data_IF_963410947867
#
_entry.id   IF_963410947867
#
_cell.length_a   1.000
_cell.length_b   1.000
_cell.length_c   1.000
_cell.angle_alpha   90.00
_cell.angle_beta   90.00
_cell.angle_gamma   90.00
#
_symmetry.space_group_name_H-M   'P 1'
#
loop_
_entity.id
_entity.type
_entity.pdbx_description
1 polymer ?
#
# COMPACT_ATOMS: atom_id res chain seq x y z
N UNK A 1 -20.99 -6.11 -19.13
CA UNK A 1 -21.06 -7.46 -18.70
C UNK A 1 -21.03 -6.90 -16.78
N UNK A 2 -22.29 -7.40 -15.84
CA UNK A 2 -22.49 -6.68 -14.74
C UNK A 2 -21.58 -7.73 -14.06
N UNK A 3 -20.48 -7.16 -12.56
CA UNK A 3 -20.12 -7.63 -11.73
C UNK A 3 -21.04 -8.67 -11.25
N UNK A 4 -20.55 -10.56 -11.22
CA UNK A 4 -21.20 -10.90 -10.21
C UNK A 4 -20.81 -11.01 -8.82
N UNK A 5 -22.21 -11.52 -7.94
CA UNK A 5 -21.85 -11.61 -6.75
C UNK A 5 -20.06 -12.46 -6.17
N UNK A 6 -20.36 -13.20 -6.77
CA UNK A 6 -18.47 -13.69 -6.46
C UNK A 6 -17.61 -13.10 -6.56
N UNK A 7 -17.78 -12.38 -8.04
CA UNK A 7 -16.39 -11.66 -8.23
C UNK A 7 -16.33 -10.77 -6.89
N UNK A 8 -17.73 -9.89 -6.40
CA UNK A 8 -17.48 -8.70 -5.37
C UNK A 8 -16.60 -9.26 -4.13
N UNK A 9 -17.16 -10.75 -3.98
CA UNK A 9 -16.52 -11.14 -3.02
C UNK A 9 -15.02 -11.74 -2.77
N UNK A 10 -14.35 -12.13 -3.96
CA UNK A 10 -13.48 -12.31 -4.64
C UNK A 10 -12.59 -10.45 -4.02
N UNK A 11 -12.98 -9.76 -4.31
CA UNK A 11 -12.52 -8.52 -4.75
C UNK A 11 -12.22 -8.11 -3.48
N UNK A 12 -12.99 -8.52 -2.67
CA UNK A 12 -13.39 -7.54 -0.97
C UNK A 12 -12.27 -8.85 -0.06
N UNK A 13 -12.09 -10.32 -0.75
CA UNK A 13 -11.38 -10.91 0.32
C UNK A 13 -9.90 -10.34 0.12
N UNK A 14 -9.33 -10.34 -1.67
CA UNK A 14 -8.39 -9.64 -2.06
C UNK A 14 -8.04 -8.50 -1.41
N UNK A 15 -8.52 -7.62 -1.39
CA UNK A 15 -9.10 -6.07 -0.59
C UNK A 15 -8.26 -6.02 0.88
N UNK A 16 -9.15 -6.70 1.56
CA UNK A 16 -9.07 -7.46 2.61
C UNK A 16 -7.16 -7.77 3.63
N UNK A 17 -7.11 -9.13 2.45
CA UNK A 17 -5.66 -9.28 2.71
C UNK A 17 -4.89 -8.19 2.54
N UNK A 18 -4.62 -7.46 1.26
CA UNK A 18 -3.84 -6.26 0.77
C UNK A 18 -3.85 -5.36 1.72
N UNK A 19 -5.15 -4.61 2.43
CA UNK A 19 -5.05 -3.60 3.86
C UNK A 19 -4.27 -4.68 4.49
N UNK A 20 -4.69 -5.61 5.06
CA UNK A 20 -4.03 -6.38 6.15
C UNK A 20 -2.50 -6.42 5.82
N UNK A 21 -1.93 -7.21 5.02
CA UNK A 21 -0.57 -7.31 5.05
C UNK A 21 -0.25 -6.23 4.72
N UNK A 22 -0.27 -5.18 4.31
CA UNK A 22 -0.10 -3.56 4.06
C UNK A 22 -0.17 -2.87 5.67
N UNK A 23 -0.98 -3.20 6.66
CA UNK A 23 -0.69 -2.90 8.20
C UNK A 23 0.29 -3.14 8.72
N UNK A 24 0.28 -4.99 8.44
CA UNK A 24 1.26 -5.76 9.39
C UNK A 24 2.89 -5.22 8.73
N UNK A 25 3.50 -5.24 7.64
CA UNK A 25 4.13 -4.69 6.79
C UNK A 25 4.33 -3.39 7.66
N UNK A 26 3.87 -2.18 7.99
CA UNK A 26 3.83 -0.81 8.05
C UNK A 26 4.10 -0.64 9.92
N UNK A 27 3.59 -2.04 10.51
CA UNK A 27 3.70 -2.24 12.03
C UNK A 27 5.17 -2.79 11.98
N UNK A 28 5.65 -3.60 11.31
CA UNK A 28 7.16 -4.23 11.42
C UNK A 28 7.84 -3.21 10.95
N UNK A 29 7.72 -2.07 9.82
CA UNK A 29 8.84 -0.96 9.83
C UNK A 29 8.86 -0.08 10.78
N UNK A 30 7.51 0.13 11.47
CA UNK A 30 7.72 1.28 12.61
C UNK A 30 8.16 0.55 13.57
N UNK A 31 8.40 -0.95 13.87
CA UNK A 31 8.78 -1.06 15.46
C UNK A 31 10.43 -1.52 14.79
N UNK A 32 10.92 -1.46 13.72
CA UNK A 32 12.33 -1.45 13.25
C UNK A 32 12.66 -0.52 13.25
N UNK A 33 12.22 0.73 12.84
CA UNK A 33 12.55 1.85 12.95
C UNK A 33 12.91 3.05 14.55
N UNK A 34 11.95 2.31 15.63
CA UNK A 34 11.90 2.74 17.14
C UNK A 34 13.22 2.07 17.27
N UNK A 35 12.86 0.27 17.42
CA UNK A 35 14.43 0.03 17.93
C UNK A 35 15.94 0.35 17.24
N UNK A 36 15.84 0.97 16.22
CA UNK A 36 17.09 1.52 15.63
C UNK A 36 17.61 2.96 16.05
N UNK A 37 19.04 2.78 16.86
CA UNK A 37 19.39 3.96 17.38
C UNK A 37 19.69 5.33 16.54
N UNK A 38 19.87 4.90 15.46
CA UNK A 38 20.05 5.81 13.66
C UNK A 38 19.26 5.81 13.40
N UNK A 39 18.13 5.49 13.20
CA UNK A 39 17.03 5.26 12.10
C UNK A 39 17.18 5.81 10.55
N UNK A 40 17.45 6.72 10.58
CA UNK A 40 17.86 7.78 9.21
C UNK A 40 19.09 7.46 8.44
N UNK A 41 19.94 7.17 9.13
CA UNK A 41 21.02 6.71 8.28
C UNK A 41 21.18 5.13 8.11
N UNK A 42 20.52 4.67 8.43
CA UNK A 42 20.43 2.76 7.87
C UNK A 42 19.27 3.24 6.65
N UNK A 43 20.32 2.45 5.61
CA UNK A 43 19.66 2.77 3.92
C UNK A 43 18.25 1.41 4.11
N UNK A 44 18.15 0.45 4.72
CA UNK A 44 17.49 -0.26 4.49
C UNK A 44 16.19 -0.15 5.16
N UNK A 45 16.24 0.52 6.82
CA UNK A 45 14.89 1.72 7.10
C UNK A 45 14.16 2.69 6.22
N UNK A 46 15.28 3.69 4.89
CA UNK A 46 15.00 4.12 4.50
C UNK A 46 14.15 3.73 3.17
N UNK A 47 14.64 3.01 2.84
CA UNK A 47 13.99 1.86 1.33
C UNK A 47 12.70 1.68 1.97
N UNK A 48 12.96 0.78 3.17
CA UNK A 48 11.34 0.02 3.30
C UNK A 48 10.33 1.06 3.56
N UNK A 49 10.87 2.47 4.02
CA UNK A 49 9.70 3.54 4.00
C UNK A 49 9.47 3.97 2.83
N UNK A 50 10.50 4.16 1.97
CA UNK A 50 9.96 4.38 0.41
C UNK A 50 9.64 3.39 -0.17
N UNK A 51 9.43 2.14 0.06
CA UNK A 51 8.60 0.93 -0.64
C UNK A 51 7.10 1.61 -0.15
N UNK A 52 6.95 1.64 1.30
CA UNK A 52 5.48 1.82 1.77
C UNK A 52 5.01 3.42 1.26
N UNK A 53 5.91 4.31 1.49
CA UNK A 53 5.28 5.65 0.52
C UNK A 53 4.91 5.39 -1.10
N UNK A 54 6.15 4.42 -1.77
CA UNK A 54 5.54 4.44 -3.26
C UNK A 54 4.15 3.49 -3.50
N UNK A 55 4.14 2.42 -2.70
CA UNK A 55 2.99 1.42 -3.02
C UNK A 55 1.54 2.43 -2.76
N UNK A 56 1.45 3.21 -1.35
CA UNK A 56 0.32 3.99 -1.19
C UNK A 56 0.36 5.01 -2.21
N UNK A 57 1.00 5.85 -2.93
CA UNK A 57 1.16 6.73 -3.98
C UNK A 57 0.71 5.87 -5.38
N UNK A 58 1.35 4.97 -5.89
CA UNK A 58 0.36 4.17 -6.82
C UNK A 58 -1.03 3.79 -6.68
N UNK A 59 -1.36 3.38 -5.57
CA UNK A 59 -2.40 2.88 -5.21
C UNK A 59 -3.39 4.28 -5.34
N UNK A 60 -3.34 5.47 -4.73
CA UNK A 60 -3.93 7.10 -4.65
C UNK A 60 -3.79 7.13 -6.44
N UNK A 61 -3.09 7.28 -6.97
CA UNK A 61 -2.72 7.34 -8.38
C UNK A 61 -3.77 7.04 -9.27
N UNK A 62 -3.32 5.70 -8.90
CA UNK A 62 -4.31 4.12 -9.67
C UNK A 62 -5.72 4.91 -9.52
N UNK A 63 -6.36 5.07 -7.98
CA UNK A 63 -7.77 5.33 -7.54
C UNK A 63 -7.67 6.67 -8.87
N UNK A 64 -7.75 7.69 -8.62
CA UNK A 64 -7.86 9.17 -8.90
C UNK A 64 -7.86 9.43 -10.54
N UNK A 65 -7.25 8.17 -11.44
CA UNK A 65 -7.24 7.46 -12.77
C UNK A 65 -8.36 6.72 -12.87
N UNK A 66 -8.97 5.84 -11.98
CA UNK A 66 -9.45 4.78 -12.44
C UNK A 66 -11.42 6.03 -12.20
N UNK A 67 -11.56 6.99 -11.22
CA UNK A 67 -12.29 8.11 -11.17
C UNK A 67 -12.32 9.18 -12.00
N UNK A 68 -11.74 9.09 -13.33
CA UNK A 68 -10.81 9.75 -14.43
C UNK A 68 -11.02 11.30 -13.86
N UNK A 69 -10.49 11.57 -12.85
CA UNK A 69 -9.81 12.89 -12.39
C UNK A 69 -8.86 13.33 -12.97
N UNK A 70 -7.99 12.57 -12.92
CA UNK A 70 -6.76 12.56 -14.05
C UNK A 70 -6.94 12.18 -15.56
N UNK A 71 -6.38 12.95 -16.30
CA UNK A 71 -6.45 13.03 -18.02
C UNK A 71 -5.44 11.99 -18.15
N UNK A 72 -6.24 10.82 -19.44
CA UNK A 72 -6.19 9.82 -20.09
C UNK A 72 -5.28 10.60 -20.55
N UNK A 73 -3.80 10.66 -20.92
CA UNK A 73 -3.24 11.05 -22.23
C UNK A 73 -3.18 10.00 -23.03
#
# INVERSE_FOLDING_TARGET
>A
MAASAAEFKLAGVAAGFTLGFGFLTTWRAIKQTTSHPQPHHSPFIVMVWGEILANIGIGVVGWLFLERIIPLG
#
